data_IF_508632568175
#
_entry.id   IF_508632568175
#
_cell.length_a   1.000
_cell.length_b   1.000
_cell.length_c   1.000
_cell.angle_alpha   90.00
_cell.angle_beta   90.00
_cell.angle_gamma   90.00
#
_symmetry.space_group_name_H-M   'P 1'
#
loop_
_entity.id
_entity.type
_entity.pdbx_description
1 polymer ?
#
# COMPACT_ATOMS: atom_id res chain seq x y z
N UNK A 1 21.08 26.59 11.15
CA UNK A 1 19.83 26.42 11.19
C UNK A 1 19.68 25.67 9.70
N UNK A 2 18.77 24.73 10.22
CA UNK A 2 17.70 24.32 9.28
C UNK A 2 16.89 25.13 8.07
N UNK A 3 17.30 25.28 6.73
CA UNK A 3 16.01 26.03 5.91
C UNK A 3 14.52 24.90 6.19
N UNK A 4 13.75 25.88 5.65
CA UNK A 4 12.35 25.09 5.38
C UNK A 4 12.36 24.18 4.72
N UNK A 5 13.24 24.43 3.08
CA UNK A 5 13.56 23.37 2.44
C UNK A 5 14.06 22.17 2.67
N UNK A 6 14.87 21.81 3.65
CA UNK A 6 15.54 20.92 4.39
C UNK A 6 14.51 20.36 5.35
N UNK A 7 13.88 21.33 6.28
CA UNK A 7 13.23 20.22 7.07
C UNK A 7 11.65 19.92 6.50
N UNK A 8 10.75 20.24 5.35
CA UNK A 8 10.34 19.74 4.39
C UNK A 8 10.97 18.14 3.56
N UNK A 9 11.91 18.34 3.33
CA UNK A 9 12.97 17.34 2.55
C UNK A 9 12.89 15.95 3.76
N UNK A 10 13.11 16.59 5.13
CA UNK A 10 13.25 15.14 6.05
C UNK A 10 11.72 14.69 6.21
N UNK A 11 10.71 16.11 6.14
CA UNK A 11 9.07 15.41 6.52
C UNK A 11 9.34 14.20 5.48
N UNK A 12 9.35 14.56 4.34
CA UNK A 12 8.67 14.01 3.08
C UNK A 12 10.09 11.99 3.18
N UNK A 13 10.99 12.15 3.55
CA UNK A 13 12.77 11.38 3.95
C UNK A 13 11.15 9.85 4.79
N UNK A 14 11.26 10.96 5.98
CA UNK A 14 10.68 10.23 6.66
C UNK A 14 8.97 9.70 6.91
N UNK A 15 8.35 10.56 6.04
CA UNK A 15 7.04 9.87 5.71
C UNK A 15 7.72 8.68 4.41
N UNK A 16 8.36 8.28 3.92
CA UNK A 16 9.03 7.40 2.60
C UNK A 16 9.51 6.27 3.73
N UNK A 17 10.22 6.55 4.68
CA UNK A 17 10.55 5.70 5.53
C UNK A 17 9.65 4.51 6.24
N UNK A 18 8.65 5.63 6.54
CA UNK A 18 7.74 5.14 7.60
C UNK A 18 6.50 4.33 6.38
N UNK A 19 6.00 4.42 5.45
CA UNK A 19 5.28 3.80 4.18
C UNK A 19 6.17 2.07 3.92
N UNK A 20 7.25 2.63 3.57
CA UNK A 20 8.24 1.34 3.66
C UNK A 20 8.16 0.41 4.71
N UNK A 21 8.56 1.03 6.07
CA UNK A 21 8.60 -0.09 7.05
C UNK A 21 7.18 -0.62 6.97
N UNK A 22 6.08 0.33 7.33
CA UNK A 22 4.58 -0.57 7.91
C UNK A 22 3.84 -1.00 6.24
N UNK A 23 3.92 -0.30 5.37
CA UNK A 23 2.98 -1.22 4.20
C UNK A 23 4.09 -2.04 4.02
N UNK A 24 5.10 -1.95 3.77
CA UNK A 24 6.34 -2.98 3.16
C UNK A 24 5.66 -4.33 3.70
N UNK A 25 5.51 -4.19 5.41
CA UNK A 25 5.24 -5.85 5.50
C UNK A 25 3.78 -6.51 5.09
N UNK A 26 3.07 -5.33 4.90
CA UNK A 26 1.48 -5.68 4.26
C UNK A 26 1.86 -6.37 2.64
N UNK A 27 2.52 -5.47 2.19
CA UNK A 27 3.29 -6.01 0.55
C UNK A 27 3.74 -7.23 1.13
N UNK A 28 4.59 -7.52 1.69
CA UNK A 28 5.69 -8.74 2.15
C UNK A 28 4.44 -10.03 2.43
N UNK A 29 3.50 -9.81 3.11
CA UNK A 29 2.31 -11.07 3.97
C UNK A 29 1.77 -11.50 2.16
N UNK A 30 0.99 -10.20 1.35
CA UNK A 30 1.03 -10.28 0.09
C UNK A 30 1.59 -11.02 -0.81
N UNK A 31 2.57 -11.10 -1.08
CA UNK A 31 3.55 -11.87 -1.87
C UNK A 31 3.55 -13.10 -1.36
N UNK A 32 3.71 -13.72 -0.03
CA UNK A 32 3.82 -14.69 0.42
C UNK A 32 2.52 -15.56 0.61
N UNK A 33 1.78 -15.16 0.98
CA UNK A 33 -0.38 -15.73 0.21
C UNK A 33 -0.41 -15.76 -0.53
N UNK A 34 -0.07 -15.89 -1.59
CA UNK A 34 0.12 -16.41 -3.29
C UNK A 34 0.52 -17.73 -2.70
N UNK A 35 1.40 -18.25 -2.54
CA UNK A 35 2.33 -19.48 -2.11
C UNK A 35 1.98 -20.23 -1.28
N UNK A 36 1.19 -19.74 -0.32
CA UNK A 36 0.43 -20.63 0.96
C UNK A 36 -0.71 -21.45 -0.12
N UNK A 37 -0.48 -22.74 0.85
CA UNK A 37 -1.63 -23.83 0.08
C UNK A 37 -2.54 -23.95 0.90
N UNK A 38 -2.94 -23.65 2.44
CA UNK A 38 -4.10 -24.24 3.17
C UNK A 38 -4.61 -22.68 3.59
N UNK A 39 -5.97 -22.75 3.19
CA UNK A 39 -7.16 -21.21 3.87
C UNK A 39 -7.08 -21.20 4.95
N UNK A 40 -6.50 -22.16 5.77
CA UNK A 40 -6.53 -21.15 7.11
C UNK A 40 -5.52 -20.81 7.68
N UNK A 41 -4.06 -20.69 7.32
CA UNK A 41 -2.68 -20.39 6.97
C UNK A 41 -2.42 -19.22 6.51
N UNK A 42 -3.38 -18.85 4.91
CA UNK A 42 -3.98 -17.67 4.35
C UNK A 42 -4.67 -16.74 5.21
N UNK A 43 -5.86 -17.02 5.50
CA UNK A 43 -6.68 -16.44 6.81
C UNK A 43 -5.64 -15.92 8.03
N UNK A 44 -5.00 -16.92 8.21
CA UNK A 44 -3.96 -16.57 9.75
C UNK A 44 -3.58 -15.08 9.06
N UNK A 45 -2.42 -15.13 8.05
CA UNK A 45 -2.06 -14.16 7.31
C UNK A 45 -2.65 -12.71 7.43
N UNK A 46 -3.90 -13.19 6.56
CA UNK A 46 -4.56 -11.71 6.67
C UNK A 46 -5.11 -11.10 7.81
N UNK A 47 -5.55 -12.14 8.76
CA UNK A 47 -5.89 -11.32 10.11
C UNK A 47 -4.48 -10.69 10.72
N UNK A 48 -3.43 -11.08 10.56
CA UNK A 48 -1.68 -10.32 11.19
C UNK A 48 -1.88 -9.24 10.65
N UNK A 49 -2.37 -8.89 9.52
CA UNK A 49 -2.01 -7.35 9.28
C UNK A 49 -3.49 -6.18 8.89
N UNK A 50 -4.74 -7.31 9.00
CA UNK A 50 -6.23 -6.88 9.50
C UNK A 50 -6.35 -5.46 10.10
N UNK A 51 -5.65 -5.47 11.59
CA UNK A 51 -6.02 -4.67 12.66
C UNK A 51 -5.48 -3.37 12.17
N UNK A 52 -4.15 -3.09 11.02
CA UNK A 52 -3.83 -2.10 10.36
C UNK A 52 -3.20 -1.62 9.37
N UNK A 53 -3.34 -2.73 8.37
CA UNK A 53 -3.18 -2.10 6.73
C UNK A 53 -3.92 -0.84 6.98
N UNK A 54 -4.68 -0.42 6.78
CA UNK A 54 -5.30 0.62 6.16
C UNK A 54 -4.66 1.91 6.96
N UNK A 55 -4.10 1.95 8.33
CA UNK A 55 -3.36 3.22 9.14
C UNK A 55 -2.12 3.12 8.06
N UNK A 56 -1.63 2.14 7.83
CA UNK A 56 -0.40 1.76 7.14
C UNK A 56 0.02 2.84 5.65
N UNK A 57 -1.16 2.33 5.18
CA UNK A 57 -1.22 2.62 3.71
C UNK A 57 -1.12 4.33 3.99
N UNK A 58 -1.86 5.41 5.26
CA UNK A 58 -1.99 6.39 4.46
C UNK A 58 -0.86 6.88 4.83
N UNK A 59 0.05 6.34 5.36
CA UNK A 59 1.70 7.27 4.95
C UNK A 59 1.82 7.14 3.45
N UNK A 60 1.80 6.18 2.60
CA UNK A 60 1.69 6.98 1.25
C UNK A 60 1.15 8.24 0.87
N UNK A 61 -0.21 8.37 1.36
CA UNK A 61 -0.93 9.79 1.43
C UNK A 61 -0.10 11.00 1.65
N UNK A 62 0.50 10.85 3.15
CA UNK A 62 1.58 11.92 3.92
C UNK A 62 2.49 12.08 2.59
N UNK A 63 3.26 11.12 2.10
CA UNK A 63 4.75 11.73 1.29
C UNK A 63 3.88 11.95 0.16
N UNK A 64 2.33 11.96 -0.54
CA UNK A 64 2.20 12.90 -1.84
C UNK A 64 1.91 14.30 -1.36
N UNK A 65 1.04 13.94 -0.04
CA UNK A 65 0.17 15.31 0.33
C UNK A 65 2.06 16.50 0.60
N UNK A 66 2.51 16.15 1.44
CA UNK A 66 4.28 16.58 1.77
C UNK A 66 4.85 17.07 0.32
N UNK A 67 4.96 16.44 -0.67
CA UNK A 67 5.92 16.42 -1.83
C UNK A 67 4.63 17.67 -2.05
N UNK A 68 3.17 17.87 -2.21
CA UNK A 68 2.21 18.73 -2.69
C UNK A 68 2.85 20.10 -2.19
N UNK A 69 3.16 19.88 -0.88
CA UNK A 69 2.83 21.17 0.23
C UNK A 69 4.63 21.82 0.12
N UNK A 70 5.42 20.57 0.30
CA UNK A 70 7.11 21.32 0.14
C UNK A 70 7.74 21.55 -0.98
N UNK A 71 7.20 20.44 -2.25
CA UNK A 71 8.35 20.64 -3.22
C UNK A 71 7.05 20.80 -4.70
N UNK A 72 5.74 21.85 -4.80
CA UNK A 72 4.90 21.23 -6.14
C UNK A 72 5.34 20.66 -7.25
N UNK A 73 6.42 21.72 -7.61
CA UNK A 73 7.12 21.37 -9.15
C UNK A 73 7.44 19.99 -8.61
N UNK A 74 7.90 18.85 -8.07
CA UNK A 74 8.51 18.21 -8.16
C UNK A 74 7.29 17.07 -7.93
N UNK A 75 6.12 17.20 -7.53
CA UNK A 75 4.70 16.59 -6.80
C UNK A 75 4.03 16.88 -8.42
N UNK A 76 3.95 17.86 -9.46
CA UNK A 76 3.71 17.86 -10.25
C UNK A 76 4.47 17.15 -11.11
N UNK A 77 5.64 17.09 -11.69
CA UNK A 77 6.61 16.53 -12.58
C UNK A 77 6.24 14.77 -12.39
N UNK A 78 6.74 14.46 -11.20
CA UNK A 78 6.38 13.07 -10.89
C UNK A 78 4.95 12.29 -11.04
N UNK A 79 3.37 13.06 -11.05
CA UNK A 79 2.13 13.01 -11.20
C UNK A 79 2.45 12.54 -12.75
N UNK A 80 2.86 13.51 -13.58
CA UNK A 80 2.51 13.91 -15.00
C UNK A 80 3.96 12.21 -15.84
N UNK A 81 4.60 12.49 -15.69
CA UNK A 81 5.39 11.90 -15.94
C UNK A 81 5.92 10.21 -15.84
N UNK A 82 4.64 10.08 -14.57
CA UNK A 82 4.63 8.91 -14.35
C UNK A 82 3.59 8.77 -14.42
N UNK A 83 2.41 9.05 -14.92
CA UNK A 83 1.03 9.51 -15.30
C UNK A 83 0.49 7.59 -15.32
N UNK A 84 0.89 6.57 -16.45
CA UNK A 84 0.33 5.74 -16.85
C UNK A 84 1.02 4.83 -15.54
N UNK A 85 2.12 4.21 -14.90
CA UNK A 85 2.53 3.55 -14.23
C UNK A 85 2.10 4.11 -13.03
N UNK A 86 1.87 5.34 -12.75
CA UNK A 86 1.25 5.51 -11.48
C UNK A 86 -0.42 5.42 -10.63
N UNK A 87 -0.95 5.65 -12.43
CA UNK A 87 -2.55 4.54 -12.36
C UNK A 87 -2.41 3.60 -12.05
N UNK A 88 -1.64 2.76 -12.76
CA UNK A 88 -1.23 1.35 -12.31
C UNK A 88 -1.01 0.58 -11.02
N UNK A 89 -0.27 1.49 -10.41
CA UNK A 89 -0.03 1.51 -8.76
C UNK A 89 -1.07 1.60 -7.94
N UNK A 90 -1.73 2.88 -8.57
CA UNK A 90 -3.00 2.91 -7.82
C UNK A 90 -4.10 2.06 -7.67
N UNK A 91 -4.61 1.62 -9.20
CA UNK A 91 -5.34 0.34 -8.82
C UNK A 91 -4.90 -0.72 -8.57
N UNK A 92 -3.74 -0.76 -8.31
CA UNK A 92 -3.00 -2.36 -7.19
C UNK A 92 -3.57 -2.08 -6.03
N UNK A 93 -3.28 -0.93 -5.08
CA UNK A 93 -3.30 -0.90 -3.73
C UNK A 93 -4.95 -0.37 -3.66
N UNK A 94 -5.58 -0.56 -4.45
CA UNK A 94 -7.37 0.02 -4.15
C UNK A 94 -7.96 -1.37 -4.53
N UNK A 95 -6.91 -2.04 -5.86
CA UNK A 95 -7.74 -3.89 -5.15
C UNK A 95 -7.39 -4.39 -4.43
N UNK A 96 -6.01 -4.43 -3.71
CA UNK A 96 -5.65 -5.15 -2.31
C UNK A 96 -6.61 -4.98 -1.36
N UNK A 97 -6.61 -3.56 -0.96
CA UNK A 97 -7.35 -2.72 -0.07
C UNK A 97 -8.50 -3.98 -0.11
N UNK A 98 -9.21 -3.82 -1.04
CA UNK A 98 -11.21 -4.71 -1.72
C UNK A 98 -10.45 -6.04 -1.33
N UNK A 99 -9.72 -6.60 -1.22
CA UNK A 99 -9.32 -8.44 -1.62
C UNK A 99 -9.25 -8.53 -0.11
N UNK A 100 -8.69 -7.68 0.87
CA UNK A 100 -8.50 -7.51 2.45
C UNK A 100 -10.09 -8.11 2.66
N UNK A 101 -10.69 -7.03 2.62
CA UNK A 101 -11.97 -7.12 3.05
C UNK A 101 -13.32 -7.99 2.40
N UNK A 102 -12.89 -8.27 0.82
CA UNK A 102 -14.11 -9.12 0.05
C UNK A 102 -13.94 -10.36 0.76
N UNK A 103 -12.66 -10.77 0.58
CA UNK A 103 -12.30 -12.32 0.41
C UNK A 103 -13.46 -13.59 1.82
N UNK A 104 -13.36 -12.92 2.92
CA UNK A 104 -14.06 -13.67 3.87
C UNK A 104 -15.66 -13.37 3.79
N UNK A 105 -16.31 -12.46 2.61
CA UNK A 105 -17.67 -12.11 2.66
C UNK A 105 -18.63 -13.20 2.06
N UNK A 106 -18.19 -13.72 1.18
CA UNK A 106 -18.24 -15.39 0.83
C UNK A 106 -17.67 -16.06 1.06
N UNK A 107 -18.21 -17.36 1.15
CA UNK A 107 -17.78 -18.85 1.14
C UNK A 107 -17.16 -19.95 0.40
N UNK A 108 -17.84 -19.17 -1.11
CA UNK A 108 -17.27 -19.97 -2.22
C UNK A 108 -15.91 -20.19 -2.44
N UNK A 109 -15.18 -21.31 -3.24
CA UNK A 109 -14.00 -21.57 -3.43
C UNK A 109 -13.51 -20.59 -4.30
N UNK A 110 -14.62 -20.98 -5.58
CA UNK A 110 -13.59 -19.66 -6.43
C UNK A 110 -13.69 -18.19 -6.10
N UNK A 111 -14.21 -17.52 -5.45
CA UNK A 111 -14.29 -16.56 -4.61
C UNK A 111 -13.35 -16.17 -3.98
N UNK A 112 -12.89 -17.05 -3.12
CA UNK A 112 -11.80 -16.83 -1.84
C UNK A 112 -10.80 -17.13 -3.19
N UNK A 113 -10.59 -17.62 -3.92
CA UNK A 113 -9.74 -17.92 -4.69
C UNK A 113 -8.91 -16.71 -5.52
N UNK A 114 -10.12 -16.15 -6.13
CA UNK A 114 -9.99 -14.72 -6.89
C UNK A 114 -9.43 -13.81 -5.84
N UNK A 115 -10.25 -13.77 -4.40
CA UNK A 115 -9.12 -12.78 -3.96
C UNK A 115 -8.23 -12.92 -3.22
N UNK A 116 -7.76 -13.86 -3.24
CA UNK A 116 -6.34 -14.61 -2.90
C UNK A 116 -5.41 -14.18 -4.10
N UNK A 117 -5.65 -14.38 -5.10
CA UNK A 117 -4.62 -13.44 -6.36
C UNK A 117 -4.97 -12.27 -6.34
N UNK A 118 -5.75 -11.32 -6.03
CA UNK A 118 -5.71 -10.02 -6.72
C UNK A 118 -5.04 -9.40 -5.39
N UNK A 119 -5.41 -9.98 -3.35
CA UNK A 119 -4.77 -9.80 -2.60
C UNK A 119 -2.99 -9.84 -3.05
N UNK A 120 -2.48 -10.56 -3.78
CA UNK A 120 -0.97 -10.74 -3.95
C UNK A 120 -0.41 -10.02 -5.34
N UNK A 121 -1.73 -9.11 -5.84
CA UNK A 121 -0.98 -8.41 -7.04
C UNK A 121 -0.60 -7.24 -6.74
#
# INVERSE_FOLDING_TARGET
MLSLAEVWYGVVCIAAIAYVVLDGFDLGVGMLHLFTRKDEERRLMLNAIGPVWDGNEVWLVVVGGALLAGFPPAYATLCSAFYTPFMIFLAGIIFRAVAIEFRSKLSHKGWRQLWDIVFSL
#
